data_IF_840471413459
#
_entry.id   IF_840471413459
#
_cell.length_a   1.000
_cell.length_b   1.000
_cell.length_c   1.000
_cell.angle_alpha   90.00
_cell.angle_beta   90.00
_cell.angle_gamma   90.00
#
_symmetry.space_group_name_H-M   'P 1'
#
loop_
_entity.id
_entity.type
_entity.pdbx_description
1 polymer ?
#
# COMPACT_ATOMS: atom_id res chain seq x y z
N UNK A 1 -86.72 -65.85 16.72
CA UNK A 1 -85.54 -65.89 15.99
C UNK A 1 -85.33 -64.95 14.93
N UNK A 2 -86.60 -63.79 14.52
CA UNK A 2 -86.40 -62.96 13.05
C UNK A 2 -85.42 -61.46 14.05
N UNK A 3 -85.90 -61.01 15.30
CA UNK A 3 -84.87 -60.07 15.72
C UNK A 3 -83.79 -59.89 16.05
N UNK A 4 -82.86 -61.11 16.16
CA UNK A 4 -81.02 -61.07 16.15
C UNK A 4 -80.78 -60.84 15.16
N UNK A 5 -81.36 -61.23 13.55
CA UNK A 5 -80.86 -60.84 12.31
C UNK A 5 -81.13 -59.69 12.14
N UNK A 6 -81.84 -58.73 12.49
CA UNK A 6 -82.00 -57.24 12.07
C UNK A 6 -81.17 -56.60 12.89
N UNK A 7 -80.79 -56.81 13.91
CA UNK A 7 -79.56 -56.62 15.30
C UNK A 7 -78.12 -56.46 14.32
N UNK A 8 -78.13 -58.07 13.70
CA UNK A 8 -76.42 -58.07 12.83
C UNK A 8 -76.04 -57.16 11.94
N UNK A 9 -77.32 -56.67 11.12
CA UNK A 9 -77.52 -56.27 9.79
C UNK A 9 -77.49 -54.81 10.33
N UNK A 10 -78.07 -54.14 11.66
CA UNK A 10 -78.03 -52.73 11.96
C UNK A 10 -76.05 -52.65 12.45
N UNK A 11 -75.42 -53.74 13.05
CA UNK A 11 -74.37 -53.30 13.37
C UNK A 11 -73.14 -53.47 12.12
N UNK A 12 -73.85 -54.22 11.56
CA UNK A 12 -72.82 -54.42 9.94
C UNK A 12 -73.07 -52.95 9.56
N UNK A 13 -73.81 -52.15 9.12
CA UNK A 13 -74.01 -51.29 8.64
C UNK A 13 -73.66 -50.00 9.75
N UNK A 14 -73.71 -50.26 10.62
CA UNK A 14 -72.77 -49.10 11.31
C UNK A 14 -71.57 -49.28 11.48
N UNK A 15 -71.01 -50.56 10.93
CA UNK A 15 -69.45 -50.63 10.97
C UNK A 15 -69.13 -50.67 9.86
N UNK A 16 -70.24 -50.33 8.60
CA UNK A 16 -69.67 -50.11 7.32
C UNK A 16 -69.38 -48.16 7.00
N UNK A 17 -70.10 -47.55 7.78
CA UNK A 17 -70.27 -46.01 8.26
C UNK A 17 -69.26 -45.55 8.81
N UNK A 18 -68.20 -46.38 9.85
CA UNK A 18 -67.22 -46.18 10.24
C UNK A 18 -66.02 -46.22 9.70
N UNK A 19 -65.92 -46.93 8.50
CA UNK A 19 -64.43 -46.69 7.63
C UNK A 19 -64.46 -46.19 6.45
N UNK A 20 -65.31 -45.10 6.60
CA UNK A 20 -65.24 -44.02 5.13
C UNK A 20 -64.67 -42.72 5.93
N UNK A 21 -64.30 -42.43 6.80
CA UNK A 21 -63.81 -41.37 7.60
C UNK A 21 -62.27 -41.39 7.32
N UNK A 22 -61.15 -42.09 6.75
CA UNK A 22 -59.65 -41.58 6.79
C UNK A 22 -59.99 -40.40 5.95
N UNK A 23 -60.19 -39.14 6.30
CA UNK A 23 -59.68 -37.79 4.95
C UNK A 23 -58.35 -37.83 5.40
N UNK A 24 -57.92 -37.95 4.43
CA UNK A 24 -56.31 -37.78 4.18
C UNK A 24 -56.10 -36.10 4.22
N UNK A 25 -55.71 -35.59 4.66
CA UNK A 25 -55.86 -34.32 4.55
C UNK A 25 -54.05 -34.03 3.92
N UNK A 26 -54.50 -33.73 2.76
CA UNK A 26 -53.25 -33.22 1.87
C UNK A 26 -52.77 -31.96 2.15
N UNK A 27 -51.22 -31.94 2.71
CA UNK A 27 -50.94 -30.93 3.38
C UNK A 27 -50.41 -29.83 1.79
N UNK A 28 -51.55 -28.74 1.64
CA UNK A 28 -51.13 -28.14 0.42
C UNK A 28 -50.45 -26.81 1.02
N UNK A 29 -49.05 -27.03 0.48
CA UNK A 29 -47.88 -26.09 0.44
C UNK A 29 -47.92 -24.98 -0.51
N UNK A 30 -48.50 -24.04 0.18
CA UNK A 30 -48.68 -22.61 -0.70
C UNK A 30 -47.39 -21.81 -1.25
N UNK A 31 -46.47 -22.01 -2.58
CA UNK A 31 -45.31 -21.57 -2.76
C UNK A 31 -45.84 -20.15 -3.16
N UNK A 32 -45.43 -19.32 -2.34
CA UNK A 32 -45.94 -17.98 -2.85
C UNK A 32 -44.55 -17.60 -3.79
N UNK A 33 -44.86 -17.12 -4.88
CA UNK A 33 -43.75 -16.32 -5.89
C UNK A 33 -43.27 -15.21 -5.44
N UNK A 34 -41.94 -15.29 -4.72
CA UNK A 34 -41.03 -14.05 -4.37
C UNK A 34 -40.94 -13.09 -5.86
N UNK A 35 -41.65 -11.91 -6.19
CA UNK A 35 -40.89 -11.07 -7.41
C UNK A 35 -39.84 -10.72 -7.47
N UNK A 36 -38.76 -11.06 -6.12
CA UNK A 36 -37.38 -11.01 -6.40
C UNK A 36 -36.72 -11.64 -5.21
N UNK A 37 -35.51 -12.15 -5.24
CA UNK A 37 -34.63 -12.58 -4.47
C UNK A 37 -33.03 -12.24 -4.60
N UNK A 38 -32.70 -11.69 -3.41
CA UNK A 38 -31.19 -11.74 -3.31
C UNK A 38 -30.48 -12.36 -3.27
N UNK A 39 -29.09 -12.24 -4.70
CA UNK A 39 -28.55 -13.76 -4.37
C UNK A 39 -27.14 -12.58 -3.35
N UNK A 40 -26.17 -13.12 -2.63
CA UNK A 40 -25.15 -12.39 -1.75
C UNK A 40 -23.82 -13.58 -2.54
N UNK A 41 -22.90 -13.27 -3.41
CA UNK A 41 -21.92 -13.63 -3.78
C UNK A 41 -20.78 -12.58 -3.14
N UNK A 42 -19.95 -13.44 -2.24
CA UNK A 42 -18.38 -13.67 -1.70
C UNK A 42 -17.46 -13.35 -2.67
N UNK A 43 -16.16 -13.03 -3.30
CA UNK A 43 -15.19 -12.82 -3.26
C UNK A 43 -14.00 -12.63 -2.91
N UNK A 44 -13.15 -14.00 -2.58
CA UNK A 44 -11.64 -13.65 -2.31
C UNK A 44 -10.61 -12.49 -2.67
N UNK A 45 -10.13 -11.52 -1.84
CA UNK A 45 -9.34 -10.39 -1.90
C UNK A 45 -8.00 -10.68 -1.41
N UNK A 46 -6.92 -10.09 -1.93
CA UNK A 46 -6.07 -9.40 -1.15
C UNK A 46 -5.91 -8.39 -1.28
N UNK A 47 -5.38 -7.74 0.15
CA UNK A 47 -4.87 -6.70 1.05
C UNK A 47 -3.44 -5.98 0.59
N UNK A 48 -3.45 -5.29 0.14
CA UNK A 48 -2.05 -4.99 -0.20
C UNK A 48 -2.05 -3.20 -0.15
N UNK A 49 -0.81 -2.60 0.39
CA UNK A 49 -0.73 -1.58 0.77
C UNK A 49 -0.42 -0.36 -0.32
N UNK A 50 -1.02 0.58 -0.75
CA UNK A 50 -0.97 1.77 -1.73
C UNK A 50 0.10 1.64 -2.14
N UNK A 51 1.00 1.49 -1.01
CA UNK A 51 2.87 2.30 -1.12
C UNK A 51 3.64 1.68 -1.00
N UNK A 52 4.51 0.53 -1.35
CA UNK A 52 5.63 -0.15 -0.74
C UNK A 52 6.56 -0.12 -1.25
N UNK A 53 8.14 -0.01 -0.87
CA UNK A 53 9.11 0.42 -0.73
C UNK A 53 10.48 -0.32 -0.30
N UNK A 54 10.87 -0.55 -1.34
CA UNK A 54 11.82 -1.77 -0.90
C UNK A 54 13.24 -0.29 -0.38
N UNK A 55 14.03 0.33 0.75
CA UNK A 55 14.99 1.32 0.78
C UNK A 55 16.39 0.45 0.60
N UNK A 56 16.94 1.22 -0.20
CA UNK A 56 18.39 1.24 -0.28
C UNK A 56 19.13 2.70 -0.37
N UNK A 57 20.72 2.19 -0.03
CA UNK A 57 21.22 3.82 -0.14
C UNK A 57 21.63 3.65 -1.27
N UNK A 58 21.61 4.58 -1.91
CA UNK A 58 22.79 4.86 -3.37
C UNK A 58 24.08 5.07 -3.53
N UNK A 59 24.82 4.75 -2.41
CA UNK A 59 26.08 4.74 -2.43
C UNK A 59 26.67 2.99 -1.77
N UNK A 60 27.41 2.75 -1.71
CA UNK A 60 28.39 1.41 -1.38
C UNK A 60 29.05 2.07 0.39
N UNK A 61 28.65 1.34 1.29
CA UNK A 61 29.33 1.77 2.60
C UNK A 61 29.07 0.63 3.92
N UNK A 62 29.90 0.60 4.71
CA UNK A 62 29.30 0.40 6.03
C UNK A 62 27.85 0.99 6.87
N UNK A 63 27.31 0.28 7.34
CA UNK A 63 26.11 0.35 8.24
C UNK A 63 26.66 0.97 9.71
N UNK A 64 26.61 1.98 10.19
CA UNK A 64 26.83 2.65 11.37
C UNK A 64 25.77 2.61 11.98
N UNK A 65 24.63 3.12 11.77
CA UNK A 65 23.48 2.55 12.23
C UNK A 65 22.19 2.37 11.82
N UNK A 66 21.09 1.59 12.60
CA UNK A 66 19.75 1.94 12.59
C UNK A 66 19.07 1.95 13.08
N UNK A 67 18.03 3.49 12.40
CA UNK A 67 17.63 4.14 13.98
C UNK A 67 15.85 3.24 14.49
N UNK A 68 15.50 2.48 13.57
CA UNK A 68 14.37 1.95 13.46
C UNK A 68 14.17 0.41 13.61
N UNK A 69 13.02 -0.42 13.96
CA UNK A 69 12.59 -1.61 13.71
C UNK A 69 11.64 -2.05 12.80
N UNK A 70 11.28 -3.22 12.84
CA UNK A 70 9.63 -3.74 12.14
C UNK A 70 8.76 -3.36 12.82
N UNK A 71 7.76 -3.01 12.27
CA UNK A 71 6.58 -2.04 13.27
C UNK A 71 6.75 -0.85 13.74
N UNK A 72 7.58 0.21 13.60
CA UNK A 72 7.83 1.21 13.59
C UNK A 72 7.40 2.08 12.71
N UNK A 73 6.46 3.32 13.41
CA UNK A 73 5.93 4.16 12.65
C UNK A 73 6.62 5.44 12.12
N UNK A 74 7.08 5.68 11.21
CA UNK A 74 8.34 6.78 10.79
C UNK A 74 7.37 7.64 9.79
N UNK A 75 7.47 9.20 9.76
CA UNK A 75 7.13 10.14 8.93
C UNK A 75 8.17 10.36 8.05
N UNK A 76 7.61 11.15 6.54
CA UNK A 76 8.88 11.40 5.86
C UNK A 76 9.53 12.81 6.26
N UNK A 77 10.95 11.83 5.54
CA UNK A 77 12.10 12.51 5.88
C UNK A 77 13.11 12.24 7.33
N UNK A 78 12.26 11.24 7.86
CA UNK A 78 12.93 10.87 9.02
C UNK A 78 14.28 10.00 8.53
N UNK A 79 14.83 9.78 8.97
CA UNK A 79 16.48 9.21 9.05
C UNK A 79 16.49 7.87 9.20
N UNK A 80 16.53 6.51 8.80
CA UNK A 80 15.89 5.50 9.25
C UNK A 80 17.12 4.63 9.23
N UNK A 81 18.32 5.07 8.50
CA UNK A 81 19.47 3.95 8.85
C UNK A 81 20.72 5.50 8.35
N UNK A 82 21.88 5.12 8.78
CA UNK A 82 23.08 5.64 8.74
C UNK A 82 24.50 4.82 7.98
N UNK A 83 24.96 5.03 7.48
CA UNK A 83 26.57 4.70 7.09
C UNK A 83 27.63 5.52 7.57
N UNK A 84 28.83 4.92 7.55
CA UNK A 84 29.53 5.20 7.97
C UNK A 84 30.07 6.66 7.13
N UNK A 85 30.07 7.76 7.60
CA UNK A 85 29.97 8.99 7.06
C UNK A 85 31.23 9.94 7.10
N UNK A 86 32.12 9.31 8.06
CA UNK A 86 33.78 9.98 8.61
C UNK A 86 34.81 10.36 7.27
N UNK A 87 34.45 9.70 6.49
CA UNK A 87 35.04 9.90 4.65
C UNK A 87 34.61 10.73 4.61
N UNK A 88 33.41 10.68 4.00
CA UNK A 88 32.82 11.83 3.36
C UNK A 88 32.50 13.40 4.22
N UNK A 89 32.49 13.35 5.02
CA UNK A 89 32.81 14.65 5.76
C UNK A 89 33.74 15.32 6.23
N UNK A 90 34.85 14.31 6.17
CA UNK A 90 35.96 14.90 5.86
C UNK A 90 36.60 15.55 4.56
N UNK A 91 35.80 15.09 3.39
CA UNK A 91 36.27 15.67 2.10
C UNK A 91 35.18 16.85 1.51
N UNK A 92 34.12 16.85 2.45
CA UNK A 92 32.97 17.49 2.25
C UNK A 92 34.09 18.99 3.21
N UNK A 93 34.44 18.87 4.59
CA UNK A 93 35.02 20.09 4.91
C UNK A 93 36.30 20.50 4.28
N UNK A 94 36.99 19.58 3.46
CA UNK A 94 37.98 19.76 2.98
C UNK A 94 37.72 20.75 1.56
N UNK A 95 36.36 20.52 0.79
CA UNK A 95 35.70 21.42 -0.55
C UNK A 95 35.14 22.62 0.00
N UNK A 96 34.82 22.43 1.50
CA UNK A 96 34.25 23.58 1.86
C UNK A 96 35.28 24.87 2.14
N UNK A 97 36.20 24.30 2.67
CA UNK A 97 37.28 25.25 2.71
C UNK A 97 37.83 26.03 1.50
N UNK A 98 38.13 25.40 0.50
CA UNK A 98 38.20 25.16 -0.86
C UNK A 98 37.68 26.51 -1.46
N UNK A 99 36.30 26.05 -1.34
CA UNK A 99 34.95 26.80 -1.85
C UNK A 99 34.84 28.54 -1.02
N UNK A 100 35.21 28.30 -0.09
CA UNK A 100 35.09 29.42 1.04
C UNK A 100 36.19 30.56 0.46
N UNK A 101 37.74 30.14 0.62
CA UNK A 101 38.72 30.55 0.21
C UNK A 101 38.27 31.05 -1.65
N UNK A 102 38.23 30.50 -2.71
CA UNK A 102 37.19 30.82 -3.65
C UNK A 102 36.70 31.74 -4.10
N UNK A 103 35.35 32.21 -3.07
CA UNK A 103 34.46 33.07 -2.63
C UNK A 103 35.34 34.15 -2.39
N UNK A 104 36.11 34.25 -1.52
CA UNK A 104 36.35 35.32 -0.97
C UNK A 104 37.59 35.89 -1.66
N UNK A 105 38.47 34.87 -2.69
CA UNK A 105 39.65 35.75 -3.81
C UNK A 105 38.46 36.46 -4.72
N UNK A 106 37.50 35.64 -5.19
CA UNK A 106 36.39 36.25 -5.97
C UNK A 106 35.90 37.52 -5.90
N UNK A 107 35.88 37.71 -4.75
CA UNK A 107 34.98 38.98 -4.27
C UNK A 107 36.01 40.08 -4.13
N UNK A 108 37.41 39.69 -4.01
CA UNK A 108 38.50 40.77 -3.35
C UNK A 108 38.68 41.06 -5.35
N UNK A 109 39.06 40.23 -5.99
CA UNK A 109 39.06 40.43 -6.88
C UNK A 109 38.00 41.29 -8.14
N UNK A 110 36.61 40.88 -8.12
CA UNK A 110 35.62 41.39 -8.45
C UNK A 110 35.64 43.49 -7.51
N UNK A 111 35.85 43.32 -6.51
CA UNK A 111 36.39 44.94 -6.15
C UNK A 111 37.43 45.88 -6.27
N UNK A 112 38.31 44.70 -6.78
CA UNK A 112 39.66 45.12 -7.04
C UNK A 112 39.79 45.60 -9.23
N UNK A 113 38.72 45.37 -9.44
CA UNK A 113 38.39 45.45 -10.85
C UNK A 113 37.39 46.55 -11.26
N UNK A 114 36.27 46.87 -10.24
CA UNK A 114 35.60 48.13 -10.33
C UNK A 114 36.97 49.12 -10.30
N UNK A 115 38.14 49.09 -9.10
CA UNK A 115 38.90 49.82 -8.92
C UNK A 115 39.94 50.34 -10.11
N UNK A 116 39.58 49.41 -10.76
CA UNK A 116 40.49 48.96 -11.97
C UNK A 116 42.03 48.92 -12.08
N UNK A 117 42.24 48.09 -10.62
CA UNK A 117 43.77 47.61 -10.45
C UNK A 117 44.12 45.96 -10.76
N UNK A 118 42.90 44.89 -11.55
CA UNK A 118 43.12 43.96 -12.17
C UNK A 118 42.54 44.13 -14.17
N UNK A 119 42.90 43.01 -14.24
CA UNK A 119 42.56 42.45 -15.78
C UNK A 119 41.55 41.96 -16.06
N UNK A 120 40.46 41.63 -16.76
CA UNK A 120 39.61 41.13 -16.72
C UNK A 120 39.98 39.81 -16.99
N UNK A 121 41.11 39.55 -16.97
CA UNK A 121 42.00 37.94 -17.28
C UNK A 121 41.96 37.15 -16.34
N UNK A 122 41.99 37.95 -14.72
CA UNK A 122 42.84 37.69 -13.64
C UNK A 122 41.45 37.61 -12.93
N UNK A 123 40.04 38.00 -13.33
CA UNK A 123 38.88 38.30 -12.82
C UNK A 123 37.85 36.96 -13.06
N UNK A 124 38.05 36.94 -14.47
CA UNK A 124 38.08 35.42 -15.28
C UNK A 124 38.68 34.29 -14.43
N UNK A 125 39.73 34.19 -14.28
CA UNK A 125 40.18 33.13 -13.74
C UNK A 125 40.14 32.82 -12.52
N UNK A 126 39.78 34.02 -11.60
CA UNK A 126 39.27 33.64 -9.65
C UNK A 126 38.06 33.05 -9.96
N UNK A 127 37.11 33.34 -11.50
CA UNK A 127 35.47 33.12 -11.23
C UNK A 127 35.63 31.83 -11.55
N UNK A 128 36.59 31.14 -12.60
CA UNK A 128 36.61 29.88 -13.11
C UNK A 128 36.45 29.22 -11.52
N UNK A 129 38.28 29.79 -10.85
CA UNK A 129 38.76 28.86 -9.68
C UNK A 129 37.24 28.58 -9.06
N UNK A 130 36.53 29.76 -8.89
CA UNK A 130 35.38 29.72 -7.79
C UNK A 130 34.30 29.04 -7.88
N UNK A 131 33.54 28.50 -9.16
CA UNK A 131 32.89 27.80 -10.37
C UNK A 131 33.49 26.32 -10.05
N UNK A 132 34.56 25.87 -9.30
CA UNK A 132 35.29 24.65 -10.12
C UNK A 132 34.72 24.22 -7.95
N UNK A 133 35.48 24.68 -7.45
CA UNK A 133 35.33 24.51 -6.33
C UNK A 133 34.23 24.75 -5.30
N UNK A 134 33.01 25.40 -6.15
CA UNK A 134 31.57 25.52 -5.37
C UNK A 134 31.12 23.58 -6.51
N UNK A 135 31.27 23.68 -7.38
CA UNK A 135 30.67 22.55 -7.98
C UNK A 135 31.55 21.17 -7.21
N UNK A 136 32.60 21.31 -6.51
CA UNK A 136 33.04 20.17 -6.06
C UNK A 136 32.25 20.13 -4.57
N UNK A 137 32.24 21.03 -4.07
CA UNK A 137 31.64 21.22 -2.61
C UNK A 137 30.26 20.57 -2.80
N UNK A 138 29.47 21.27 -3.70
CA UNK A 138 27.89 20.74 -3.56
C UNK A 138 28.15 19.34 -4.02
N UNK A 139 29.30 18.56 -4.85
CA UNK A 139 29.46 17.06 -4.86
C UNK A 139 29.69 16.33 -3.67
N UNK A 140 30.06 17.27 -3.12
CA UNK A 140 31.04 16.19 -1.52
C UNK A 140 29.56 16.66 -0.59
N UNK A 141 28.78 17.21 -0.36
CA UNK A 141 27.35 17.85 0.30
C UNK A 141 26.78 16.44 -0.44
N UNK A 142 26.29 16.54 -1.76
CA UNK A 142 25.29 15.24 -2.13
C UNK A 142 26.01 14.18 -1.79
N UNK A 143 27.28 13.57 -1.65
CA UNK A 143 28.16 12.54 -1.03
C UNK A 143 27.58 12.22 0.72
N UNK A 144 27.48 13.11 0.91
CA UNK A 144 27.28 12.97 2.42
C UNK A 144 25.80 12.80 3.06
N UNK A 145 24.99 13.91 1.92
CA UNK A 145 23.67 12.99 2.25
C UNK A 145 22.88 11.61 1.65
N UNK A 146 23.50 11.38 0.84
CA UNK A 146 23.81 9.84 0.39
C UNK A 146 24.43 9.02 1.44
N UNK A 147 24.88 9.32 2.61
CA UNK A 147 25.28 8.19 3.61
C UNK A 147 24.10 8.52 4.23
N UNK A 148 22.74 9.00 4.45
CA UNK A 148 21.75 9.04 5.34
C UNK A 148 20.69 8.23 4.25
N UNK A 149 19.80 7.25 4.77
CA UNK A 149 18.60 6.79 4.14
C UNK A 149 17.77 7.43 5.05
N UNK A 150 16.19 8.22 4.09
CA UNK A 150 15.55 8.90 4.93
C UNK A 150 14.11 8.10 4.03
N UNK A 151 13.20 8.18 5.06
CA UNK A 151 11.79 7.80 4.83
C UNK A 151 11.07 8.36 3.46
N UNK A 152 10.82 8.38 2.32
CA UNK A 152 10.30 8.89 1.23
C UNK A 152 8.70 9.17 1.26
N UNK A 153 7.95 8.70 2.06
CA UNK A 153 6.55 8.49 2.66
C UNK A 153 6.19 8.02 4.23
N UNK A 154 5.13 8.69 4.81
CA UNK A 154 4.30 8.24 6.11
C UNK A 154 3.99 7.09 5.78
N UNK A 155 4.80 5.61 7.13
CA UNK A 155 4.14 4.49 7.14
C UNK A 155 4.88 3.70 7.79
N UNK A 156 5.00 2.52 7.94
CA UNK A 156 5.41 1.07 9.03
C UNK A 156 6.77 0.78 8.44
N UNK A 157 7.26 0.06 9.32
CA UNK A 157 8.81 -0.36 8.53
C UNK A 157 7.93 -1.83 8.43
N UNK A 158 8.06 -2.39 7.47
CA UNK A 158 7.41 -3.75 7.30
C UNK A 158 8.74 -5.27 7.45
N UNK A 159 9.41 -5.16 6.72
CA UNK A 159 10.90 -5.51 7.33
C UNK A 159 12.39 -5.11 7.29
N UNK A 160 13.04 -5.73 8.18
CA UNK A 160 14.80 -5.16 7.83
C UNK A 160 15.28 -6.22 7.58
N UNK A 161 16.10 -5.86 6.25
CA UNK A 161 17.12 -6.98 5.62
C UNK A 161 18.28 -7.21 6.22
N UNK A 162 18.89 -5.98 6.79
CA UNK A 162 20.24 -5.86 7.17
C UNK A 162 20.40 -5.12 8.66
N UNK A 163 21.31 -5.80 9.38
CA UNK A 163 21.64 -5.06 10.49
C UNK A 163 22.84 -4.05 9.97
N UNK A 164 23.54 -3.11 11.54
CA UNK A 164 24.49 -3.11 11.76
C UNK A 164 25.41 -3.30 11.86
N UNK A 165 26.65 -2.51 11.45
CA UNK A 165 28.11 -3.30 11.08
C UNK A 165 28.40 -4.21 9.52
N UNK A 166 27.49 -4.69 8.79
CA UNK A 166 27.39 -4.54 7.52
C UNK A 166 27.64 -4.11 6.46
N UNK A 167 28.78 -4.22 5.69
CA UNK A 167 28.96 -3.64 4.62
C UNK A 167 28.27 -3.98 3.60
N UNK A 168 27.78 -3.51 2.35
CA UNK A 168 27.19 -3.05 1.49
C UNK A 168 27.33 -2.53 0.32
N UNK A 169 26.89 -2.91 -0.64
CA UNK A 169 26.58 -2.51 -2.12
C UNK A 169 25.85 -1.28 -2.31
N UNK A 170 25.99 -0.58 -3.30
CA UNK A 170 25.09 0.20 -3.74
C UNK A 170 23.60 -0.71 -4.18
N UNK A 171 22.35 -0.04 -4.02
CA UNK A 171 20.87 -0.60 -4.10
C UNK A 171 20.79 -1.69 -3.19
N UNK A 172 21.16 -2.11 -2.04
CA UNK A 172 21.13 -3.67 -1.51
C UNK A 172 19.99 -3.05 -0.65
N UNK A 173 18.91 -3.31 -0.75
CA UNK A 173 18.04 -3.47 -0.34
C UNK A 173 18.37 -3.57 1.91
N UNK A 174 17.38 -2.32 2.16
CA UNK A 174 18.29 -2.57 3.94
C UNK A 174 16.76 -2.61 4.45
N UNK A 175 15.85 -1.99 4.07
CA UNK A 175 14.26 -1.91 4.85
C UNK A 175 13.04 -2.11 4.18
N UNK A 176 11.95 -2.09 4.27
CA UNK A 176 10.78 -2.06 3.56
C UNK A 176 9.77 -1.45 3.94
N UNK A 177 9.27 -0.34 3.68
CA UNK A 177 8.11 0.31 4.13
C UNK A 177 6.91 0.33 3.35
N UNK A 178 6.02 0.82 4.13
CA UNK A 178 4.54 0.45 3.50
C UNK A 178 3.62 1.50 4.47
N UNK A 179 2.93 2.32 3.73
CA UNK A 179 1.96 3.19 3.76
C UNK A 179 1.12 2.61 4.84
N UNK A 180 0.88 3.57 5.84
CA UNK A 180 0.07 3.19 6.66
C UNK A 180 -1.54 3.93 6.91
N UNK A 181 -1.54 4.60 6.42
CA UNK A 181 -3.12 5.19 6.24
C UNK A 181 -4.19 4.17 5.43
N UNK A 182 -3.44 4.23 4.28
CA UNK A 182 -4.95 2.81 2.57
C UNK A 182 -3.71 1.73 2.77
N UNK A 183 -5.11 0.88 2.27
CA UNK A 183 -4.34 0.06 2.01
C UNK A 183 -5.92 -1.02 0.96
N UNK A 184 -5.12 -1.11 -0.41
CA UNK A 184 -6.03 -1.41 -1.29
C UNK A 184 -6.59 -2.69 -1.09
N UNK A 185 -7.46 -3.29 -1.75
CA UNK A 185 -7.85 -4.88 -1.11
C UNK A 185 -8.10 -4.63 -3.05
N UNK A 186 -7.78 -5.86 -3.53
CA UNK A 186 -7.82 -6.41 -5.26
C UNK A 186 -7.86 -7.49 -5.07
N UNK A 187 -9.64 -7.78 -5.66
CA UNK A 187 -10.45 -8.86 -5.77
C UNK A 187 -10.13 -8.95 -7.56
N UNK A 188 -10.60 -10.28 -7.96
CA UNK A 188 -10.68 -10.47 -9.17
C UNK A 188 -11.96 -11.28 -9.20
N UNK A 189 -12.70 -10.15 -9.99
CA UNK A 189 -13.97 -10.23 -10.28
C UNK A 189 -14.49 -10.60 -12.05
N UNK A 190 -15.17 -11.96 -12.11
CA UNK A 190 -16.00 -12.05 -13.85
C UNK A 190 -16.59 -10.65 -13.98
N UNK A 191 -16.58 -10.22 -15.55
CA UNK A 191 -16.68 -9.32 -15.88
C UNK A 191 -18.60 -9.44 -16.16
N UNK A 192 -19.30 -10.23 -15.60
CA UNK A 192 -20.67 -10.41 -15.64
C UNK A 192 -20.97 -9.15 -14.16
N UNK A 193 -20.22 -9.50 -13.35
CA UNK A 193 -20.69 -8.44 -12.02
C UNK A 193 -19.71 -7.12 -12.18
N UNK A 194 -19.09 -6.80 -13.08
CA UNK A 194 -18.16 -5.53 -13.13
C UNK A 194 -19.30 -4.79 -13.24
N UNK A 195 -19.76 -4.90 -14.70
CA UNK A 195 -20.75 -3.91 -15.63
C UNK A 195 -22.01 -3.63 -14.56
N UNK A 196 -22.21 -3.70 -13.50
CA UNK A 196 -23.15 -3.06 -12.49
C UNK A 196 -22.36 -2.54 -11.13
N UNK A 197 -21.05 -2.12 -11.10
CA UNK A 197 -20.45 -1.63 -10.44
C UNK A 197 -20.30 0.02 -10.81
N UNK A 198 -19.77 0.60 -10.03
CA UNK A 198 -19.83 2.14 -10.49
C UNK A 198 -18.60 2.33 -9.52
N UNK A 199 -17.43 3.10 -9.92
CA UNK A 199 -16.44 3.57 -9.82
C UNK A 199 -16.74 4.93 -8.63
N UNK A 200 -16.24 5.23 -7.38
CA UNK A 200 -16.52 6.11 -6.35
C UNK A 200 -17.55 5.30 -5.32
N UNK A 201 -18.05 4.44 -5.42
CA UNK A 201 -19.26 3.54 -4.70
C UNK A 201 -18.32 2.81 -3.50
N UNK A 202 -19.19 2.48 -2.29
CA UNK A 202 -18.53 1.82 -1.49
C UNK A 202 -19.13 0.48 -1.88
N UNK A 203 -18.61 -0.30 -1.71
CA UNK A 203 -18.88 -1.72 -1.29
C UNK A 203 -18.59 -2.19 -0.40
N UNK A 204 -19.33 -3.89 0.47
CA UNK A 204 -19.19 -3.75 1.92
C UNK A 204 -18.09 -5.22 1.73
N UNK A 205 -17.35 -5.49 2.81
CA UNK A 205 -16.05 -5.83 2.69
C UNK A 205 -16.17 -6.45 3.98
N UNK A 206 -15.89 -8.04 4.20
CA UNK A 206 -15.45 -8.73 5.25
C UNK A 206 -14.21 -8.95 5.42
N UNK A 207 -13.52 -8.32 6.81
CA UNK A 207 -12.56 -8.49 7.01
C UNK A 207 -11.92 -8.77 8.72
N UNK A 208 -11.61 -10.19 8.45
CA UNK A 208 -11.10 -10.60 10.11
C UNK A 208 -12.53 -10.57 10.70
N UNK A 209 -13.54 -10.85 10.45
CA UNK A 209 -14.90 -11.01 10.94
C UNK A 209 -15.57 -9.95 11.10
N UNK A 210 -14.99 -8.42 10.69
CA UNK A 210 -15.61 -7.30 10.62
C UNK A 210 -16.08 -7.00 9.20
N UNK A 211 -17.27 -6.36 8.95
CA UNK A 211 -18.18 -5.75 7.83
C UNK A 211 -17.40 -4.00 8.24
N UNK A 212 -16.68 -3.76 6.86
CA UNK A 212 -15.99 -2.19 6.39
C UNK A 212 -16.00 -1.94 4.96
N UNK A 213 -16.46 -0.97 5.11
CA UNK A 213 -16.45 -0.06 3.55
C UNK A 213 -15.80 -0.25 3.12
N UNK A 214 -15.23 -0.37 1.92
CA UNK A 214 -14.12 -0.20 0.82
C UNK A 214 -15.01 0.67 -0.40
N UNK A 215 -14.24 1.81 -1.35
CA UNK A 215 -14.72 2.68 -2.10
C UNK A 215 -13.95 1.74 -3.33
N UNK A 216 -14.90 1.67 -4.72
CA UNK A 216 -14.49 1.16 -5.87
C UNK A 216 -13.22 2.42 -6.37
N UNK A 217 -12.01 2.23 -6.54
CA UNK A 217 -11.25 3.08 -7.11
C UNK A 217 -11.14 2.96 -8.37
N UNK A 218 -10.39 1.41 -8.96
CA UNK A 218 -10.13 1.58 -10.37
C UNK A 218 -10.63 0.13 -10.80
N UNK A 219 -10.40 -0.31 -12.04
CA UNK A 219 -10.22 -1.38 -13.16
C UNK A 219 -9.20 -1.70 -13.08
N UNK A 220 -8.82 -3.14 -13.75
CA UNK A 220 -7.39 -3.05 -14.60
C UNK A 220 -7.85 -3.27 -15.69
N UNK A 221 -7.20 -2.73 -16.85
CA UNK A 221 -7.63 -2.94 -18.28
C UNK A 221 -7.55 -4.44 -18.62
N UNK A 222 -6.99 -4.92 -18.35
CA UNK A 222 -6.73 -6.51 -18.78
C UNK A 222 -6.80 -7.51 -17.53
N UNK A 223 -7.36 -8.51 -18.15
CA UNK A 223 -7.58 -9.99 -17.34
C UNK A 223 -6.16 -10.17 -16.88
N UNK A 224 -5.53 -10.79 -15.88
CA UNK A 224 -4.52 -11.93 -16.30
C UNK A 224 -4.77 -13.11 -16.87
N UNK A 225 -4.01 -13.55 -17.62
CA UNK A 225 -3.99 -14.88 -18.42
C UNK A 225 -4.99 -15.32 -19.33
N UNK A 226 -5.85 -14.18 -19.87
CA UNK A 226 -6.83 -14.66 -20.58
C UNK A 226 -8.34 -15.00 -19.93
N UNK A 227 -8.24 -14.56 -18.57
CA UNK A 227 -9.92 -15.51 -17.90
C UNK A 227 -10.58 -14.27 -18.27
N UNK A 228 -11.93 -14.54 -17.93
CA UNK A 228 -13.07 -13.62 -17.58
C UNK A 228 -13.34 -12.97 -16.56
N UNK A 229 -12.52 -12.55 -15.96
CA UNK A 229 -12.40 -12.08 -14.81
C UNK A 229 -11.33 -10.86 -15.27
N UNK A 230 -11.94 -9.72 -14.12
CA UNK A 230 -10.99 -8.23 -14.16
C UNK A 230 -10.56 -8.68 -12.69
N UNK A 231 -9.55 -7.32 -12.28
CA UNK A 231 -8.37 -7.08 -10.99
C UNK A 231 -9.61 -5.92 -10.86
N UNK A 232 -10.34 -5.69 -10.00
CA UNK A 232 -11.31 -4.75 -9.36
C UNK A 232 -10.28 -4.34 -7.97
N UNK A 233 -10.24 -2.92 -7.99
CA UNK A 233 -9.32 -2.53 -6.61
C UNK A 233 -10.14 -1.56 -5.96
N UNK A 234 -10.44 -1.53 -4.61
CA UNK A 234 -10.88 -0.69 -3.43
C UNK A 234 -10.11 -0.64 -2.73
N UNK A 235 -10.04 1.33 -2.04
CA UNK A 235 -9.52 1.35 -1.63
C UNK A 235 -9.98 1.48 -0.13
N UNK A 236 -9.54 1.08 0.87
CA UNK A 236 -10.02 0.97 2.70
C UNK A 236 -9.15 2.25 3.58
N UNK A 237 -9.83 2.63 4.12
CA UNK A 237 -8.73 3.90 4.98
C UNK A 237 -8.56 2.92 6.51
N UNK A 238 -7.46 3.05 6.78
CA UNK A 238 -7.07 1.66 7.80
C UNK A 238 -7.62 2.45 9.58
N UNK A 239 -8.04 3.25 9.24
CA UNK A 239 -8.76 4.70 10.41
C UNK A 239 -9.91 3.85 11.12
N UNK A 240 -10.91 2.48 10.29
CA UNK A 240 -11.67 1.61 10.61
C UNK A 240 -10.89 0.30 11.43
N UNK A 241 -10.07 0.00 10.98
CA UNK A 241 -9.58 -1.46 10.83
C UNK A 241 -8.72 -1.57 12.52
#
# INVERSE_FOLDING_TARGET
MSNMRKIKNYLYLISLIFISVTSYAVEVLEIKMLDSYLITKEFPGRLLPVEQSKLSFEIAGKISNIFVDVGDKVLKGDTLAELDNREASARLNQAKASYDLSKQVLKRFENLRQQGHISIQDLDKARSEFIIAKSQFEFFELKLEQTNLVSPFNGIIQNRFLDTGTVINQGAPILEIIDSNNVEAHISLPVIYINDMEIGKKYDFKIDGRNIKATFSKLAPMSPGGSDSRLAIFILSLIHI
#
